data_IF_260486702022
#
_entry.id   IF_260486702022
#
_cell.length_a   1.000
_cell.length_b   1.000
_cell.length_c   1.000
_cell.angle_alpha   90.00
_cell.angle_beta   90.00
_cell.angle_gamma   90.00
#
_symmetry.space_group_name_H-M   'P 1'
#
loop_
_entity.id
_entity.type
_entity.pdbx_description
1 polymer ?
#
# COMPACT_ATOMS: atom_id res chain seq x y z
N UNK A 1 10.10 -12.21 -3.76
CA UNK A 1 9.85 -11.97 -4.97
C UNK A 1 10.07 -10.34 -4.52
N UNK A 2 10.02 -9.83 -5.63
CA UNK A 2 9.96 -8.34 -5.37
C UNK A 2 8.66 -7.33 -6.38
N UNK A 3 7.77 -6.63 -6.05
CA UNK A 3 6.89 -6.07 -6.40
C UNK A 3 7.08 -4.43 -6.35
N UNK A 4 6.46 -4.07 -7.37
CA UNK A 4 6.53 -2.54 -7.51
C UNK A 4 4.89 -2.42 -7.78
N UNK A 5 4.51 -1.49 -6.42
CA UNK A 5 2.99 -1.12 -6.86
C UNK A 5 2.55 -0.23 -7.75
N UNK A 6 1.92 -0.47 -8.41
CA UNK A 6 1.24 0.64 -10.06
C UNK A 6 0.04 1.14 -9.57
N UNK A 7 -0.59 0.87 -8.94
CA UNK A 7 -1.70 1.38 -8.71
C UNK A 7 -2.31 0.77 -7.21
N UNK A 8 -3.09 1.57 -6.12
CA UNK A 8 -3.50 1.05 -4.76
C UNK A 8 -4.33 1.76 -4.15
N UNK A 9 -5.54 1.47 -4.17
CA UNK A 9 -6.32 1.86 -3.53
C UNK A 9 -6.39 1.34 -2.00
N UNK A 10 -6.57 1.74 -0.41
CA UNK A 10 -6.13 1.69 0.74
C UNK A 10 -8.17 2.18 1.15
N UNK A 11 -8.64 0.99 2.27
CA UNK A 11 -9.89 1.69 2.97
C UNK A 11 -9.37 1.88 4.04
N UNK A 12 -9.68 4.05 4.16
CA UNK A 12 -9.04 3.98 4.96
C UNK A 12 -10.08 4.23 6.56
N UNK A 13 -11.24 3.86 6.01
CA UNK A 13 -12.35 3.60 7.12
C UNK A 13 -13.71 4.58 7.16
N UNK A 14 -14.43 4.01 7.32
CA UNK A 14 -15.54 5.14 7.81
C UNK A 14 -15.49 5.73 8.92
N UNK A 15 -14.40 5.43 9.59
CA UNK A 15 -13.79 6.29 10.70
C UNK A 15 -14.62 8.04 11.14
N UNK A 16 -15.58 7.96 12.28
CA UNK A 16 -15.58 8.61 12.28
C UNK A 16 -14.88 10.64 12.86
N UNK A 17 -13.51 9.79 13.13
CA UNK A 17 -12.82 10.41 13.57
C UNK A 17 -11.69 10.88 12.01
N UNK A 18 -11.13 12.30 12.08
CA UNK A 18 -10.49 12.22 10.66
C UNK A 18 -9.05 12.39 11.23
N UNK A 19 -8.82 11.05 11.37
CA UNK A 19 -7.09 10.73 11.72
C UNK A 19 -6.46 10.95 10.53
N UNK A 20 -6.62 11.21 9.56
CA UNK A 20 -5.58 11.14 8.80
C UNK A 20 -6.27 12.21 7.59
N UNK A 21 -5.63 12.90 7.45
CA UNK A 21 -5.72 14.29 6.55
C UNK A 21 -4.77 13.72 4.25
N UNK A 22 -5.81 14.64 3.70
CA UNK A 22 -5.67 14.47 2.35
C UNK A 22 -3.75 14.25 1.99
N UNK A 23 -3.21 15.24 2.52
CA UNK A 23 -1.68 15.39 2.55
C UNK A 23 -1.20 13.96 3.00
N UNK A 24 -1.29 13.22 4.03
CA UNK A 24 -1.36 12.35 4.68
C UNK A 24 -1.27 11.10 3.80
N UNK A 25 -2.77 10.87 3.54
CA UNK A 25 -2.94 9.97 2.53
C UNK A 25 -1.93 9.77 1.13
N UNK A 26 -1.73 11.17 1.15
CA UNK A 26 -1.18 11.52 -0.54
C UNK A 26 0.05 10.40 -0.35
N UNK A 27 0.81 11.34 0.65
CA UNK A 27 2.16 10.89 1.61
C UNK A 27 2.45 9.22 1.17
N UNK A 28 1.52 8.66 2.28
CA UNK A 28 1.28 7.19 2.36
C UNK A 28 1.44 6.42 0.65
N UNK A 29 0.45 6.68 0.14
CA UNK A 29 0.28 6.39 -1.56
C UNK A 29 1.47 6.73 -2.41
N UNK A 30 2.23 8.19 -1.93
CA UNK A 30 3.58 8.03 -2.60
C UNK A 30 4.60 7.06 -2.57
N UNK A 31 4.88 6.92 -1.11
CA UNK A 31 5.50 6.11 -0.55
C UNK A 31 5.19 4.94 -1.02
N UNK A 32 4.60 4.17 -0.88
CA UNK A 32 4.05 2.72 -0.98
C UNK A 32 4.68 2.64 -2.93
N UNK A 33 4.47 3.89 -3.77
CA UNK A 33 4.77 3.70 -5.25
C UNK A 33 6.42 3.33 -5.10
N UNK A 34 7.27 4.35 -3.93
CA UNK A 34 8.43 4.97 -4.25
C UNK A 34 9.07 3.29 -3.80
N UNK A 35 8.49 2.34 -2.90
CA UNK A 35 8.78 1.44 -2.48
C UNK A 35 9.02 0.14 -3.18
N UNK A 36 10.19 -0.76 -3.40
CA UNK A 36 10.38 -2.33 -4.28
C UNK A 36 9.96 -2.97 -3.01
N UNK A 37 8.81 -3.48 -2.70
CA UNK A 37 8.49 -4.51 -1.98
C UNK A 37 8.69 -5.62 -2.28
N UNK A 38 9.08 -6.50 -1.05
CA UNK A 38 9.91 -7.91 -1.24
C UNK A 38 8.66 -8.42 -0.56
N UNK A 39 8.01 -9.72 -1.23
CA UNK A 39 6.61 -10.30 -0.35
C UNK A 39 6.89 -11.76 -1.19
N UNK A 40 6.69 -12.90 -0.29
CA UNK A 40 6.32 -14.80 -1.74
C UNK A 40 5.15 -14.37 -2.53
N UNK A 41 4.27 -13.60 -1.84
CA UNK A 41 2.76 -13.59 -2.97
C UNK A 41 2.13 -12.54 -2.92
N UNK A 42 1.35 -12.52 -3.75
CA UNK A 42 0.30 -10.89 -3.54
C UNK A 42 -0.22 -10.86 -2.33
N UNK A 43 -0.46 -11.75 -1.81
CA UNK A 43 -1.37 -12.11 -0.50
C UNK A 43 -0.30 -11.24 0.78
N UNK A 44 1.02 -11.65 0.59
CA UNK A 44 2.02 -11.39 1.35
C UNK A 44 2.40 -9.99 0.86
N UNK A 45 2.49 -9.22 0.34
CA UNK A 45 2.25 -7.78 -0.15
C UNK A 45 1.71 -6.99 0.29
N UNK A 46 -0.26 -7.47 0.23
CA UNK A 46 -1.00 -6.78 0.91
C UNK A 46 -0.33 -7.03 2.50
N UNK A 47 -0.14 -7.77 2.95
CA UNK A 47 0.02 -7.91 3.85
C UNK A 47 1.10 -6.94 4.75
N UNK A 48 2.14 -7.19 3.83
CA UNK A 48 3.34 -6.03 3.94
C UNK A 48 3.32 -4.57 4.30
N UNK A 49 2.40 -4.57 3.06
CA UNK A 49 2.12 -2.58 2.88
C UNK A 49 0.96 -2.40 3.85
N UNK A 50 0.03 -3.07 4.71
CA UNK A 50 -1.11 -2.81 5.35
C UNK A 50 -0.29 -2.60 6.94
N UNK A 51 0.75 -3.63 7.01
CA UNK A 51 1.78 -3.70 8.63
C UNK A 51 2.91 -2.28 8.37
N UNK A 52 3.28 -2.03 7.29
CA UNK A 52 4.06 -0.76 6.68
C UNK A 52 3.67 0.38 6.87
N UNK A 53 2.55 0.30 6.48
CA UNK A 53 0.96 1.72 6.58
C UNK A 53 0.26 1.87 7.84
N UNK A 54 0.05 0.72 8.11
CA UNK A 54 -1.23 0.67 9.41
C UNK A 54 -2.75 0.41 8.68
N UNK A 55 -2.93 0.90 7.30
CA UNK A 55 -3.97 0.91 6.65
C UNK A 55 -4.44 -0.18 6.12
N UNK A 56 -5.53 -0.98 5.85
CA UNK A 56 -6.25 -2.47 5.15
C UNK A 56 -6.18 -1.15 3.27
N UNK A 57 -5.65 -2.51 2.95
CA UNK A 57 -5.61 -2.44 1.09
C UNK A 57 -6.78 -3.11 0.38
N UNK A 58 -7.86 -1.99 0.11
CA UNK A 58 -8.44 -2.44 -0.51
C UNK A 58 -8.48 -3.00 -1.96
N UNK A 59 -7.98 -2.62 -2.63
CA UNK A 59 -7.57 -3.17 -4.15
C UNK A 59 -6.01 -2.79 -4.22
N UNK A 60 -5.29 -3.35 -5.38
CA UNK A 60 -3.83 -2.88 -5.39
C UNK A 60 -3.71 -3.43 -6.89
N UNK A 61 -3.04 -2.96 -7.36
CA UNK A 61 -2.30 -3.54 -8.66
C UNK A 61 -0.63 -3.29 -8.11
N UNK A 62 -0.16 -4.29 -9.05
CA UNK A 62 1.26 -4.71 -8.86
C UNK A 62 2.15 -5.20 -9.86
N UNK A 63 3.33 -5.02 -10.20
CA UNK A 63 4.26 -5.74 -11.76
C UNK A 63 5.19 -6.13 -10.68
N UNK A 64 6.03 -7.37 -11.39
CA UNK A 64 7.30 -7.82 -10.88
C UNK A 64 8.21 -7.10 -10.88
N UNK A 65 9.29 -7.20 -10.36
CA UNK A 65 10.42 -6.27 -10.45
C UNK A 65 11.84 -7.56 -10.58
N UNK A 66 11.71 -7.05 -12.04
CA UNK A 66 13.08 -8.36 -12.11
C UNK A 66 14.34 -7.79 -12.30
N UNK A 67 15.53 -8.85 -11.61
CA UNK A 67 16.82 -7.98 -11.46
C UNK A 67 17.49 -9.03 -12.69
#
# INVERSE_FOLDING_TARGET
>A
MHYRVTDIHFDWGDSIEPVITEEEMDEIVDEVFSTTWEASDADDLVEEITSATGFCVNSIDYCYVLK
#
